data_IF_430963068734
#
_entry.id   IF_430963068734
#
_cell.length_a   1.000
_cell.length_b   1.000
_cell.length_c   1.000
_cell.angle_alpha   90.00
_cell.angle_beta   90.00
_cell.angle_gamma   90.00
#
_symmetry.space_group_name_H-M   'P 1'
#
loop_
_entity.id
_entity.type
_entity.pdbx_description
1 polymer ?
#
# COMPACT_ATOMS: atom_id res chain seq x y z
N UNK A 1 -28.17 48.05 22.67
CA UNK A 1 -26.35 47.36 22.95
C UNK A 1 -26.77 46.32 23.59
N UNK A 2 -26.48 45.11 23.12
CA UNK A 2 -26.44 44.04 24.25
C UNK A 2 -25.26 43.07 23.56
N UNK A 3 -24.50 42.64 24.86
CA UNK A 3 -23.60 41.74 24.54
C UNK A 3 -23.75 40.62 24.30
N UNK A 4 -23.64 40.08 22.85
CA UNK A 4 -23.75 38.45 22.84
C UNK A 4 -21.99 37.88 22.19
N UNK A 5 -21.51 37.19 23.48
CA UNK A 5 -20.93 36.67 23.05
C UNK A 5 -21.07 34.75 22.22
N UNK A 6 -20.77 34.84 21.09
CA UNK A 6 -20.91 34.03 20.12
C UNK A 6 -19.54 32.84 20.89
N UNK A 7 -20.00 31.78 21.43
CA UNK A 7 -18.97 30.38 21.78
C UNK A 7 -18.71 29.90 20.19
N UNK A 8 -17.82 29.97 19.46
CA UNK A 8 -17.07 28.96 18.94
C UNK A 8 -16.41 28.18 19.63
N UNK A 9 -17.22 27.28 20.17
CA UNK A 9 -16.87 25.12 20.28
C UNK A 9 -16.55 25.08 19.51
N UNK A 10 -15.17 24.77 19.10
CA UNK A 10 -14.17 24.36 18.02
C UNK A 10 -14.82 22.68 18.44
N UNK A 11 -15.57 21.95 17.58
CA UNK A 11 -15.78 20.37 18.22
C UNK A 11 -14.47 19.58 17.72
N UNK A 12 -13.44 19.88 17.42
CA UNK A 12 -11.75 19.36 16.83
C UNK A 12 -11.13 19.89 17.73
N UNK A 13 -10.97 20.56 18.82
CA UNK A 13 -10.24 20.55 20.18
C UNK A 13 -10.49 19.89 21.06
N UNK A 14 -11.20 18.73 20.93
CA UNK A 14 -11.28 17.35 22.20
C UNK A 14 -9.93 16.75 21.53
N UNK A 15 -8.75 16.78 22.88
CA UNK A 15 -7.62 16.07 22.85
C UNK A 15 -7.91 14.86 22.99
N UNK A 16 -8.24 14.04 21.54
CA UNK A 16 -7.33 12.99 21.26
C UNK A 16 -5.80 13.00 21.11
N UNK A 17 -5.27 12.82 22.48
CA UNK A 17 -3.73 13.22 23.24
C UNK A 17 -3.00 12.89 21.66
N UNK A 18 -2.64 13.69 21.05
CA UNK A 18 -1.45 13.61 19.45
C UNK A 18 -1.04 12.06 19.71
N UNK A 19 -0.25 11.27 21.36
CA UNK A 19 -0.03 10.24 20.72
C UNK A 19 -0.35 9.02 20.72
N UNK A 20 -2.32 8.87 20.95
CA UNK A 20 -2.81 8.04 20.22
C UNK A 20 -3.20 8.24 18.95
N UNK A 21 -3.21 9.14 18.03
CA UNK A 21 -3.06 9.60 16.35
C UNK A 21 -2.01 8.97 15.80
N UNK A 22 -1.00 9.17 16.63
CA UNK A 22 0.51 8.16 16.15
C UNK A 22 0.69 6.64 16.19
N UNK A 23 -0.08 6.33 17.03
CA UNK A 23 -0.52 4.44 17.34
C UNK A 23 -1.82 4.49 16.56
N UNK A 24 -2.18 4.69 15.02
CA UNK A 24 -3.04 4.16 13.89
C UNK A 24 -1.70 4.00 12.78
N UNK A 25 -2.04 2.46 12.08
CA UNK A 25 -1.13 2.80 10.97
C UNK A 25 -1.17 3.48 9.92
N UNK A 26 -0.49 3.88 9.26
CA UNK A 26 -0.23 4.81 7.90
C UNK A 26 -1.55 4.78 6.81
N UNK A 27 -2.18 5.75 6.63
CA UNK A 27 -3.54 5.04 5.31
C UNK A 27 -3.11 4.45 4.73
N UNK A 28 -3.57 3.11 4.32
CA UNK A 28 -3.21 1.87 3.29
C UNK A 28 -2.81 2.59 2.28
N UNK A 29 -3.34 3.58 1.21
CA UNK A 29 -2.91 3.54 0.27
C UNK A 29 -2.24 4.90 0.08
N UNK A 30 -1.85 5.62 0.92
CA UNK A 30 -1.56 7.22 1.12
C UNK A 30 -0.09 6.87 -0.21
N UNK A 31 0.54 5.88 0.10
CA UNK A 31 1.73 6.10 -0.73
C UNK A 31 1.75 6.37 -2.32
N UNK A 32 0.84 4.64 -2.87
CA UNK A 32 0.15 5.01 -3.96
C UNK A 32 -0.54 5.58 -4.51
N UNK A 33 -1.20 6.66 -3.94
CA UNK A 33 -2.69 7.85 -3.97
C UNK A 33 -1.47 8.79 -3.95
N UNK A 34 -0.32 8.96 -3.12
CA UNK A 34 0.47 10.47 -3.71
C UNK A 34 1.10 10.11 -5.24
N UNK A 35 1.70 9.34 -5.61
CA UNK A 35 2.34 8.83 -6.88
C UNK A 35 1.58 8.83 -7.93
N UNK A 36 0.34 8.29 -7.73
CA UNK A 36 -0.29 8.68 -8.75
C UNK A 36 -0.63 10.64 -9.34
N UNK A 37 -1.51 11.21 -8.09
CA UNK A 37 -0.92 12.75 -8.10
C UNK A 37 0.49 13.59 -8.55
N UNK A 38 1.19 12.76 -7.99
CA UNK A 38 2.26 13.59 -8.52
C UNK A 38 2.75 13.08 -10.38
N UNK A 39 2.02 11.75 -10.70
CA UNK A 39 2.07 11.39 -11.31
C UNK A 39 1.41 12.10 -12.85
N UNK A 40 -0.18 12.83 -12.52
CA UNK A 40 -1.04 13.62 -13.31
C UNK A 40 -0.69 15.17 -13.39
N UNK A 41 0.64 15.67 -12.55
CA UNK A 41 0.96 17.10 -12.00
C UNK A 41 1.69 17.17 -13.41
N UNK A 42 2.56 18.59 -12.64
CA UNK A 42 3.44 19.23 -13.22
C UNK A 42 4.83 18.61 -13.09
N UNK A 43 4.89 17.72 -12.26
CA UNK A 43 6.01 16.91 -11.52
C UNK A 43 5.89 15.28 -12.35
N UNK A 44 5.08 15.20 -13.48
CA UNK A 44 5.13 13.71 -13.97
C UNK A 44 6.26 13.22 -14.64
N UNK A 45 6.96 14.18 -15.04
CA UNK A 45 8.83 13.36 -15.40
C UNK A 45 9.42 13.70 -14.63
N UNK A 46 9.60 13.82 -13.57
CA UNK A 46 10.11 14.05 -12.27
C UNK A 46 9.70 12.81 -11.25
N UNK A 47 9.00 11.95 -11.40
CA UNK A 47 8.55 11.06 -10.24
C UNK A 47 8.51 9.51 -11.20
N UNK A 48 9.39 8.87 -10.56
CA UNK A 48 9.41 7.36 -11.18
C UNK A 48 9.44 6.57 -9.92
N UNK A 49 8.79 5.35 -9.77
CA UNK A 49 8.86 4.03 -9.32
C UNK A 49 10.20 3.45 -9.92
N UNK A 50 11.01 2.35 -8.60
CA UNK A 50 12.48 2.02 -8.98
C UNK A 50 12.07 0.64 -8.87
N UNK A 51 12.64 -0.34 -9.36
CA UNK A 51 13.06 -1.57 -8.82
C UNK A 51 14.06 -1.53 -7.50
N UNK A 52 13.19 -1.12 -6.35
CA UNK A 52 14.01 -1.77 -5.39
C UNK A 52 14.36 -0.60 -4.24
N UNK A 53 14.76 -0.38 -3.34
CA UNK A 53 14.80 0.87 -2.21
C UNK A 53 15.28 2.03 -2.69
N UNK A 54 14.28 3.11 -2.95
CA UNK A 54 14.74 4.82 -3.12
C UNK A 54 16.12 5.12 -2.99
N UNK A 55 16.41 4.71 -1.39
CA UNK A 55 17.41 5.41 -0.98
C UNK A 55 18.82 4.62 -1.96
N UNK A 56 18.95 3.73 -2.71
CA UNK A 56 20.21 3.38 -2.94
C UNK A 56 20.40 4.15 -4.41
N UNK A 57 18.88 4.22 -4.84
CA UNK A 57 18.72 4.82 -6.24
C UNK A 57 19.30 6.38 -6.26
N UNK A 58 18.34 7.04 -5.20
CA UNK A 58 19.25 8.54 -4.76
C UNK A 58 20.32 8.49 -4.53
N UNK A 59 20.84 7.39 -4.07
CA UNK A 59 22.73 7.88 -3.74
C UNK A 59 23.52 7.32 -4.95
N UNK A 60 22.77 6.27 -5.65
CA UNK A 60 23.60 6.13 -7.02
C UNK A 60 23.64 7.37 -8.18
N UNK A 61 22.11 7.72 -7.92
CA UNK A 61 22.02 9.03 -8.84
C UNK A 61 22.76 10.66 -8.00
N UNK A 62 23.37 10.26 -7.00
CA UNK A 62 24.15 11.90 -6.14
C UNK A 62 25.76 11.31 -6.45
N UNK A 63 25.79 9.94 -6.42
CA UNK A 63 26.92 9.70 -6.65
C UNK A 63 27.41 10.23 -8.28
N UNK A 64 27.04 9.44 -9.33
CA UNK A 64 27.29 9.73 -10.93
C UNK A 64 27.29 11.26 -10.99
N UNK A 65 25.88 12.10 -10.58
CA UNK A 65 25.69 13.30 -10.95
C UNK A 65 26.15 14.24 -9.84
N UNK A 66 26.15 14.49 -8.92
CA UNK A 66 26.17 15.56 -7.65
C UNK A 66 24.92 15.40 -7.71
N UNK A 67 24.57 16.35 -6.55
CA UNK A 67 23.03 16.28 -5.94
C UNK A 67 22.96 16.49 -4.56
N UNK A 68 21.69 17.01 -4.34
CA UNK A 68 20.98 17.15 -2.83
C UNK A 68 20.09 16.59 -2.97
N UNK A 69 19.69 15.06 -1.73
CA UNK A 69 18.59 14.02 -1.31
C UNK A 69 17.87 14.66 -0.20
N UNK A 70 16.81 14.68 -0.08
CA UNK A 70 15.97 15.38 0.83
C UNK A 70 15.20 13.95 1.32
N UNK A 71 15.41 14.01 2.89
CA UNK A 71 14.86 12.51 3.12
C UNK A 71 14.84 12.29 4.56
N UNK A 72 14.17 11.74 5.67
CA UNK A 72 14.52 11.77 6.75
C UNK A 72 14.92 10.59 7.57
N UNK A 73 15.57 9.38 6.52
CA UNK A 73 16.30 8.45 6.86
C UNK A 73 18.05 8.89 6.62
N UNK A 74 18.73 8.19 8.10
CA UNK A 74 19.78 9.34 8.40
C UNK A 74 20.50 8.06 7.87
N UNK A 75 20.60 6.87 7.74
CA UNK A 75 21.57 5.82 6.82
C UNK A 75 21.85 6.01 5.20
N UNK A 76 21.01 7.24 4.94
CA UNK A 76 21.36 7.73 3.12
C UNK A 76 23.15 8.16 3.38
N UNK A 77 23.32 8.85 4.74
CA UNK A 77 24.71 9.37 4.98
C UNK A 77 25.98 8.45 4.82
N UNK A 78 25.40 6.68 4.96
CA UNK A 78 26.29 5.94 5.12
C UNK A 78 26.62 5.43 3.39
N UNK A 79 25.65 5.55 2.70
CA UNK A 79 25.89 5.16 1.16
C UNK A 79 26.92 6.34 0.64
N UNK A 80 27.77 5.53 -0.43
CA UNK A 80 28.63 6.54 -1.14
C UNK A 80 27.81 7.41 -1.99
N UNK A 81 27.94 8.78 -1.96
CA UNK A 81 27.08 9.47 -2.88
C UNK A 81 28.13 10.41 -3.73
N UNK A 82 29.44 10.00 -3.25
CA UNK A 82 30.36 10.42 -4.11
C UNK A 82 30.83 11.82 -3.42
N UNK A 83 31.65 12.84 -4.36
CA UNK A 83 32.52 14.07 -3.81
C UNK A 83 31.71 15.15 -3.49
N UNK A 84 30.72 15.15 -4.17
CA UNK A 84 29.56 16.66 -4.36
C UNK A 84 28.31 15.95 -3.73
N UNK A 85 28.02 14.68 -3.68
CA UNK A 85 26.73 14.41 -3.27
C UNK A 85 26.24 15.40 -1.60
N UNK A 86 25.07 15.18 -1.54
CA UNK A 86 24.47 15.72 -0.13
C UNK A 86 23.42 15.23 0.63
N UNK A 87 23.27 15.34 1.63
CA UNK A 87 21.80 14.96 2.42
C UNK A 87 21.76 16.06 3.29
N UNK A 88 20.24 16.43 3.21
CA UNK A 88 18.96 17.32 4.21
C UNK A 88 18.41 16.51 4.12
N UNK A 89 18.02 16.28 6.07
CA UNK A 89 17.04 15.38 6.95
C UNK A 89 15.96 16.48 6.62
N UNK A 90 14.75 15.92 6.76
CA UNK A 90 13.61 16.84 6.39
C UNK A 90 13.66 17.34 8.71
N UNK A 91 13.91 16.73 9.06
CA UNK A 91 13.98 16.79 10.80
C UNK A 91 15.10 18.53 10.51
N UNK A 92 15.74 18.77 9.92
CA UNK A 92 16.50 20.41 10.15
C UNK A 92 16.05 21.22 9.35
N UNK A 93 14.72 20.86 8.20
CA UNK A 93 14.15 22.09 7.92
C UNK A 93 13.32 22.70 8.78
N UNK A 94 13.75 24.17 8.48
CA UNK A 94 12.97 25.10 9.88
C UNK A 94 13.26 26.50 8.76
N UNK A 95 11.49 27.17 9.05
CA UNK A 95 11.11 27.94 8.40
C UNK A 95 12.01 29.57 9.17
N UNK A 96 12.62 30.53 8.19
CA UNK A 96 13.12 31.52 8.94
C UNK A 96 12.69 32.70 8.20
N UNK A 97 12.29 33.76 8.80
CA UNK A 97 11.90 35.46 8.17
C UNK A 97 12.96 36.13 8.49
N UNK A 98 13.70 36.40 6.79
CA UNK A 98 14.77 36.62 6.29
C UNK A 98 14.22 38.97 6.26
N UNK A 99 14.58 39.44 7.15
CA UNK A 99 14.14 41.08 6.47
C UNK A 99 13.95 41.85 5.11
N UNK A 100 14.96 40.88 4.29
CA UNK A 100 14.70 41.26 2.81
C UNK A 100 14.41 40.24 1.75
N UNK A 101 14.24 39.00 2.05
CA UNK A 101 14.15 37.76 1.51
C UNK A 101 12.13 37.46 1.91
N UNK A 102 11.96 37.61 3.24
CA UNK A 102 10.57 37.34 3.44
C UNK A 102 10.85 35.98 4.22
N UNK A 103 9.31 34.91 4.19
CA UNK A 103 10.18 33.46 4.79
C UNK A 103 10.74 32.49 3.61
N UNK A 104 11.74 31.91 4.17
CA UNK A 104 12.83 31.50 3.38
C UNK A 104 13.05 30.04 4.66
N UNK A 105 13.50 28.98 3.73
CA UNK A 105 13.92 27.74 4.43
C UNK A 105 15.25 27.43 4.51
N UNK A 106 15.59 27.18 6.02
CA UNK A 106 16.88 27.09 6.56
C UNK A 106 17.05 25.51 7.36
N UNK A 107 18.01 25.07 6.64
CA UNK A 107 18.26 23.56 6.56
C UNK A 107 19.91 23.55 6.60
N UNK A 108 20.66 22.24 7.26
CA UNK A 108 21.56 21.02 7.72
C UNK A 108 22.02 20.90 6.40
N UNK A 109 23.53 21.15 5.97
CA UNK A 109 23.77 20.14 4.66
C UNK A 109 24.76 19.32 5.54
N UNK A 110 24.54 17.99 5.00
CA UNK A 110 25.24 17.25 5.42
C UNK A 110 26.13 16.39 4.41
N UNK A 111 27.20 16.14 4.35
CA UNK A 111 28.09 16.17 3.27
C UNK A 111 29.03 14.49 3.95
N UNK A 112 28.72 13.32 3.22
CA UNK A 112 29.30 12.10 3.28
C UNK A 112 30.45 11.81 3.62
N UNK A 113 31.15 12.50 2.60
CA UNK A 113 32.34 12.39 2.00
C UNK A 113 33.27 13.02 2.47
N UNK A 114 32.65 14.50 3.04
CA UNK A 114 33.82 15.17 4.08
C UNK A 114 33.55 14.90 5.14
N UNK A 115 32.55 14.24 6.03
CA UNK A 115 32.54 13.68 6.90
C UNK A 115 33.51 12.61 7.06
N UNK A 116 33.61 11.71 6.37
CA UNK A 116 34.44 10.37 6.42
C UNK A 116 36.14 10.92 6.46
N UNK A 117 36.13 11.84 5.46
CA UNK A 117 37.43 12.81 5.80
C UNK A 117 37.98 13.40 7.01
N UNK A 118 36.81 13.90 7.22
CA UNK A 118 36.91 14.84 8.91
C UNK A 118 37.24 13.70 10.31
N UNK A 119 37.01 12.63 9.92
CA UNK A 119 37.27 11.12 10.87
C UNK A 119 38.18 10.50 10.42
N UNK A 120 38.79 10.36 9.39
CA UNK A 120 40.30 10.06 8.65
C UNK A 120 39.76 8.69 8.36
N UNK A 121 38.48 8.28 7.55
CA UNK A 121 37.79 6.96 7.45
C UNK A 121 37.96 6.75 5.88
N UNK A 122 38.08 5.60 5.18
CA UNK A 122 38.06 5.92 3.79
C UNK A 122 36.30 6.26 3.39
N UNK A 123 35.35 5.73 4.38
CA UNK A 123 34.02 5.87 4.36
C UNK A 123 32.85 5.84 5.51
N UNK A 124 31.73 5.84 5.68
CA UNK A 124 31.22 5.40 6.88
C UNK A 124 30.34 4.29 7.04
N UNK A 125 31.24 3.61 6.03
CA UNK A 125 30.08 2.21 6.38
C UNK A 125 30.59 1.15 7.66
N UNK A 126 32.03 0.92 7.80
CA UNK A 126 32.64 0.57 9.08
C UNK A 126 32.24 1.40 10.35
N UNK A 127 31.95 2.54 10.01
CA UNK A 127 31.55 3.06 11.14
C UNK A 127 30.31 2.97 11.75
N UNK A 128 29.41 2.97 10.72
CA UNK A 128 28.09 2.37 10.66
C UNK A 128 27.77 1.60 11.46
N UNK A 129 28.53 0.68 10.72
CA UNK A 129 28.12 -0.95 11.20
C UNK A 129 28.75 -0.99 12.99
N UNK A 130 29.76 -0.23 13.45
CA UNK A 130 29.92 -0.64 14.67
C UNK A 130 29.12 0.27 15.79
N UNK A 131 28.62 1.35 15.02
CA UNK A 131 27.26 2.02 15.80
C UNK A 131 25.86 1.16 15.71
N UNK A 132 25.67 0.62 14.76
CA UNK A 132 24.52 -0.73 14.91
C UNK A 132 24.53 -1.86 15.59
N UNK A 133 25.70 -2.12 16.16
CA UNK A 133 26.31 -3.17 16.91
C UNK A 133 25.89 -3.28 18.42
N UNK A 134 26.49 -1.67 18.86
CA UNK A 134 26.59 -1.22 20.53
C UNK A 134 26.32 0.33 19.77
N UNK A 135 24.61 0.43 20.29
CA UNK A 135 24.22 1.73 20.79
C UNK A 135 24.51 2.49 22.04
N UNK A 136 25.46 2.20 22.70
CA UNK A 136 26.11 2.77 24.24
C UNK A 136 27.44 3.19 24.18
N UNK A 137 27.70 2.78 22.77
CA UNK A 137 29.57 3.55 22.02
C UNK A 137 29.35 4.64 22.01
N UNK A 138 30.12 5.17 22.34
CA UNK A 138 30.34 6.90 21.75
C UNK A 138 30.73 7.27 20.45
N UNK A 139 30.40 8.39 20.03
CA UNK A 139 30.55 8.32 18.22
C UNK A 139 32.41 8.47 18.54
N UNK A 140 33.51 8.24 18.78
CA UNK A 140 34.65 8.90 19.26
C UNK A 140 35.36 7.35 19.20
N UNK A 141 34.29 6.18 20.05
CA UNK A 141 34.77 4.82 20.29
C UNK A 141 34.63 4.48 18.66
N UNK A 142 33.39 4.65 18.72
CA UNK A 142 32.86 4.01 16.99
C UNK A 142 33.74 4.40 16.08
N UNK A 143 34.31 5.60 16.05
CA UNK A 143 35.38 6.46 14.48
C UNK A 143 36.65 5.28 15.08
N UNK A 144 37.41 5.33 16.31
CA UNK A 144 38.64 4.81 16.59
C UNK A 144 38.64 2.99 16.17
N UNK A 145 37.18 2.74 16.38
CA UNK A 145 36.90 0.72 16.20
C UNK A 145 37.21 1.02 14.55
N UNK A 146 36.45 2.23 13.58
CA UNK A 146 36.36 1.95 12.37
C UNK A 146 37.61 2.11 11.67
N UNK A 147 39.02 2.98 12.13
CA UNK A 147 39.87 3.25 11.46
C UNK A 147 40.93 1.87 12.16
N UNK A 148 40.50 0.98 12.98
CA UNK A 148 41.33 0.17 13.25
C UNK A 148 41.61 -1.13 11.83
N UNK A 149 42.82 -1.60 11.53
CA UNK A 149 42.74 -2.52 10.22
C UNK A 149 42.63 -4.08 11.01
N UNK A 150 41.86 -3.80 11.38
CA UNK A 150 41.13 -5.61 11.88
C UNK A 150 40.45 -5.95 11.03
N UNK A 151 40.25 -7.41 11.00
CA UNK A 151 39.70 -8.39 9.96
C UNK A 151 38.33 -8.42 10.74
N UNK A 152 37.20 -8.06 9.26
CA UNK A 152 35.75 -7.84 9.83
C UNK A 152 35.19 -8.90 9.90
N UNK A 153 33.83 -9.31 10.33
CA UNK A 153 33.10 -10.48 10.84
C UNK A 153 32.49 -10.83 9.37
N UNK A 154 31.73 -12.11 9.24
CA UNK A 154 31.12 -12.06 8.00
C UNK A 154 29.89 -11.27 8.12
N UNK A 155 29.15 -10.51 9.33
CA UNK A 155 28.03 -10.01 9.20
C UNK A 155 28.33 -8.54 8.82
N UNK A 156 29.81 -8.22 8.83
CA UNK A 156 30.15 -6.73 7.67
C UNK A 156 30.16 -6.63 6.17
N UNK A 157 30.14 -7.70 5.95
CA UNK A 157 30.64 -8.04 4.42
C UNK A 157 28.85 -7.92 3.95
N UNK A 158 28.12 -8.54 4.81
CA UNK A 158 26.28 -8.47 4.31
C UNK A 158 26.18 -6.79 4.40
N UNK A 159 26.32 -5.88 6.06
CA UNK A 159 26.30 -5.01 5.80
C UNK A 159 26.90 -3.72 4.85
N UNK A 160 28.03 -3.92 4.39
CA UNK A 160 28.15 -3.43 3.70
C UNK A 160 27.96 -3.52 1.96
N UNK A 161 27.21 -4.50 1.76
CA UNK A 161 26.74 -5.00 0.29
C UNK A 161 25.58 -3.65 0.11
N UNK A 162 24.97 -3.42 1.76
CA UNK A 162 23.37 -2.41 1.52
C UNK A 162 23.68 -0.93 1.36
N UNK A 163 25.16 -0.54 1.42
CA UNK A 163 25.55 0.81 0.75
C UNK A 163 26.65 1.07 -0.04
N UNK A 164 27.18 -0.23 -0.98
CA UNK A 164 28.22 -0.17 -1.92
C UNK A 164 27.70 0.40 -2.66
N UNK A 165 26.74 -0.55 -3.68
CA UNK A 165 26.57 -0.20 -4.97
C UNK A 165 24.88 -0.73 -4.98
N UNK A 166 23.98 -0.16 -6.44
CA UNK A 166 22.55 -0.59 -6.53
C UNK A 166 23.31 -2.60 -5.93
N UNK A 167 21.81 -2.70 -5.48
CA UNK A 167 21.15 -3.89 -5.57
C UNK A 167 20.95 -5.07 -6.47
N UNK A 168 21.83 -6.24 -6.44
CA UNK A 168 21.74 -7.01 -7.81
C UNK A 168 20.96 -7.56 -8.50
N UNK A 169 19.15 -7.04 -7.90
CA UNK A 169 17.73 -7.16 -8.62
C UNK A 169 17.75 -5.80 -9.31
N UNK A 170 18.05 -4.91 -8.90
CA UNK A 170 17.69 -3.43 -9.27
C UNK A 170 18.86 -3.54 -10.81
N UNK A 171 19.40 -3.72 -10.34
CA UNK A 171 20.47 -3.97 -11.84
C UNK A 171 20.58 -4.72 -12.97
N UNK A 172 19.69 -6.05 -12.75
CA UNK A 172 19.63 -6.48 -13.30
C UNK A 172 17.56 -5.88 -13.88
N UNK A 173 16.85 -5.72 -13.71
CA UNK A 173 15.58 -4.91 -13.36
C UNK A 173 15.94 -4.22 -14.43
N UNK A 174 16.87 -2.89 -14.23
CA UNK A 174 17.11 -2.06 -15.04
C UNK A 174 17.90 -2.32 -16.97
N UNK A 175 18.54 -3.70 -16.41
CA UNK A 175 18.90 -4.53 -17.66
C UNK A 175 18.12 -4.54 -18.96
N UNK A 176 17.01 -5.63 -18.52
CA UNK A 176 15.73 -6.29 -19.19
C UNK A 176 15.31 -4.44 -19.95
N UNK A 177 15.02 -3.51 -19.50
CA UNK A 177 14.33 -2.37 -20.53
C UNK A 177 15.01 -1.37 -20.67
N UNK A 178 16.38 -1.81 -21.12
CA UNK A 178 17.58 -0.47 -21.78
C UNK A 178 16.80 -0.02 -23.18
N UNK A 179 16.45 -1.40 -23.83
CA UNK A 179 15.99 -1.18 -25.46
C UNK A 179 14.72 -0.96 -25.25
N UNK A 180 13.65 -0.90 -24.24
CA UNK A 180 12.09 -0.78 -24.16
C UNK A 180 11.40 0.48 -23.29
N UNK A 181 11.81 1.20 -24.30
CA UNK A 181 11.31 2.69 -23.94
C UNK A 181 9.84 2.94 -22.61
N UNK A 182 9.41 2.17 -23.88
CA UNK A 182 7.74 2.15 -23.43
C UNK A 182 7.42 1.66 -22.22
N UNK A 183 7.79 0.27 -22.36
CA UNK A 183 7.97 -0.54 -20.79
C UNK A 183 8.52 -0.11 -19.90
N UNK A 184 9.90 0.83 -20.21
CA UNK A 184 10.72 1.60 -18.88
C UNK A 184 9.57 2.66 -18.28
N UNK A 185 9.04 3.24 -18.93
CA UNK A 185 7.73 4.43 -19.03
C UNK A 185 6.29 3.81 -18.04
N UNK A 186 6.08 2.70 -17.90
CA UNK A 186 4.77 1.63 -17.66
C UNK A 186 5.26 1.20 -16.19
N UNK A 187 6.41 1.04 -16.09
CA UNK A 187 7.26 0.11 -14.76
C UNK A 187 7.46 1.23 -13.96
N UNK A 188 7.87 2.85 -14.26
CA UNK A 188 7.94 3.68 -13.78
C UNK A 188 6.87 4.08 -12.83
N UNK A 189 5.98 3.91 -13.30
CA UNK A 189 4.20 4.24 -12.70
C UNK A 189 3.36 3.15 -11.53
N UNK A 190 4.15 2.29 -11.60
CA UNK A 190 3.41 1.40 -10.84
C UNK A 190 3.48 1.66 -9.46
N UNK A 191 2.30 0.91 -8.73
CA UNK A 191 2.21 0.96 -7.72
C UNK A 191 3.76 0.11 -6.76
N UNK A 192 4.47 0.39 -6.08
CA UNK A 192 5.79 0.15 -5.37
C UNK A 192 5.35 -1.76 -5.44
N UNK A 193 4.15 -1.67 -4.34
CA UNK A 193 4.12 -2.98 -4.02
C UNK A 193 4.22 -4.13 -5.24
N UNK A 194 3.09 -3.64 -6.43
CA UNK A 194 2.88 -4.12 -8.09
C UNK A 194 4.32 -4.12 -8.64
N UNK A 195 5.21 -3.09 -8.17
CA UNK A 195 6.72 -2.55 -9.06
C UNK A 195 7.59 -4.15 -8.36
N UNK A 196 7.35 -4.18 -7.25
CA UNK A 196 8.52 -5.15 -6.59
C UNK A 196 8.26 -6.41 -7.18
N UNK A 197 6.52 -7.12 -6.98
CA UNK A 197 6.18 -8.02 -7.98
C UNK A 197 6.64 -8.53 -9.12
N UNK A 198 6.60 -7.63 -10.09
CA UNK A 198 6.37 -7.31 -11.31
C UNK A 198 8.05 -7.44 -11.65
N UNK A 199 8.94 -6.80 -11.01
CA UNK A 199 10.46 -7.28 -11.43
C UNK A 199 10.78 -8.35 -10.77
N UNK A 200 10.40 -8.75 -9.39
CA UNK A 200 10.44 -10.50 -9.11
C UNK A 200 10.29 -11.47 -10.01
N UNK A 201 9.29 -11.16 -10.70
CA UNK A 201 8.86 -12.50 -11.90
C UNK A 201 9.52 -12.01 -13.09
N UNK A 202 10.38 -10.91 -13.56
CA UNK A 202 11.08 -11.22 -14.58
C UNK A 202 11.86 -11.34 -14.35
N UNK A 203 13.19 -10.92 -13.39
CA UNK A 203 14.34 -11.35 -13.46
C UNK A 203 14.24 -12.68 -12.82
N UNK A 204 13.63 -13.48 -12.01
CA UNK A 204 13.51 -14.90 -11.28
C UNK A 204 14.22 -15.94 -12.62
N UNK A 205 14.13 -16.00 -13.51
CA UNK A 205 14.44 -16.68 -14.47
C UNK A 205 16.00 -16.43 -14.96
N UNK A 206 17.12 -15.50 -14.82
CA UNK A 206 18.23 -14.59 -14.70
C UNK A 206 19.09 -15.45 -14.07
N UNK A 207 19.99 -16.16 -14.74
CA UNK A 207 21.21 -16.96 -14.33
C UNK A 207 21.79 -16.35 -13.65
N UNK A 208 22.11 -15.32 -13.58
CA UNK A 208 22.12 -13.83 -12.93
C UNK A 208 21.95 -13.23 -11.71
N UNK A 209 20.42 -14.03 -11.08
CA UNK A 209 19.33 -13.47 -10.37
C UNK A 209 20.33 -13.66 -8.99
N UNK A 210 19.88 -13.28 -7.88
CA UNK A 210 20.54 -13.67 -6.73
C UNK A 210 20.10 -14.88 -5.87
N UNK A 211 20.75 -15.45 -5.36
CA UNK A 211 20.28 -17.16 -5.29
C UNK A 211 19.32 -17.08 -4.08
N UNK A 212 19.06 -16.09 -3.33
CA UNK A 212 17.70 -15.97 -2.49
C UNK A 212 16.65 -15.87 -3.27
N UNK A 213 16.75 -15.73 -4.76
CA UNK A 213 15.68 -15.12 -5.46
C UNK A 213 15.38 -16.78 -6.50
N UNK A 214 16.40 -17.35 -6.64
CA UNK A 214 16.25 -18.56 -7.81
C UNK A 214 15.85 -19.73 -6.65
N UNK A 215 16.29 -19.75 -5.45
CA UNK A 215 16.03 -21.01 -4.54
C UNK A 215 14.63 -20.56 -3.94
N UNK A 216 14.18 -18.96 -3.93
CA UNK A 216 12.53 -18.58 -3.07
C UNK A 216 11.47 -19.99 -4.32
N UNK A 217 11.07 -20.79 -3.51
CA UNK A 217 9.92 -21.49 -4.44
C UNK A 217 8.33 -20.20 -4.81
N UNK A 218 8.45 -19.36 -3.90
CA UNK A 218 7.49 -18.44 -2.91
C UNK A 218 7.49 -17.00 -3.54
N UNK A 219 6.81 -16.56 -4.87
CA UNK A 219 6.34 -15.35 -4.78
C UNK A 219 5.58 -14.40 -3.83
N UNK A 220 6.54 -13.49 -3.14
CA UNK A 220 5.82 -12.81 -1.96
C UNK A 220 5.11 -11.40 -2.45
N UNK A 221 3.50 -11.05 -2.09
CA UNK A 221 2.85 -10.23 -2.06
C UNK A 221 2.71 -9.15 -0.67
N UNK A 222 3.64 -8.31 -0.17
CA UNK A 222 2.60 -7.71 0.71
C UNK A 222 1.26 -6.69 1.00
N UNK A 223 0.08 -6.91 1.31
CA UNK A 223 -0.80 -6.46 0.93
C UNK A 223 -0.96 -4.83 2.25
N UNK A 224 -1.28 -3.73 1.16
CA UNK A 224 -1.62 -3.01 2.76
C UNK A 224 -2.23 -3.11 3.97
N UNK A 225 -2.02 -2.48 4.85
CA UNK A 225 -3.06 -2.48 6.19
C UNK A 225 -4.09 -1.60 6.03
N UNK A 226 -5.05 -2.80 5.91
CA UNK A 226 -6.31 -2.35 6.37
C UNK A 226 -7.38 -1.96 7.47
N UNK A 227 -7.97 -0.46 7.50
CA UNK A 227 -8.31 -0.98 9.21
C UNK A 227 -10.31 -1.87 8.70
N UNK A 228 -10.19 -2.60 9.19
CA UNK A 228 -11.04 -4.08 9.47
C UNK A 228 -11.31 -4.49 10.86
N UNK A 229 -12.70 -4.93 10.84
CA UNK A 229 -12.51 -6.11 11.95
C UNK A 229 -11.75 -7.06 12.67
N UNK A 230 -11.13 -6.37 13.54
CA UNK A 230 -9.95 -7.52 13.63
C UNK A 230 -10.52 -9.13 13.90
N UNK A 231 -11.62 -8.93 14.54
CA UNK A 231 -12.47 -10.46 14.84
C UNK A 231 -13.46 -10.88 14.04
N UNK A 232 -12.78 -10.27 12.37
CA UNK A 232 -14.17 -11.18 11.49
C UNK A 232 -12.27 -11.47 10.47
N UNK A 233 -12.37 -12.20 9.47
CA UNK A 233 -11.76 -12.62 8.53
C UNK A 233 -11.24 -11.98 7.35
N UNK A 234 -10.00 -11.95 7.17
CA UNK A 234 -9.35 -10.38 6.83
C UNK A 234 -10.13 -10.21 5.40
N UNK A 235 -10.32 -8.68 5.51
CA UNK A 235 -11.11 -7.97 4.26
C UNK A 235 -10.74 -8.22 2.92
N UNK A 236 -9.14 -8.63 2.97
CA UNK A 236 -8.69 -9.00 1.82
C UNK A 236 -9.55 -9.81 0.68
N UNK A 237 -9.70 -11.38 1.54
CA UNK A 237 -10.65 -12.58 0.66
C UNK A 237 -11.52 -11.86 0.47
N UNK A 238 -12.23 -10.64 -0.12
CA UNK A 238 -12.90 -10.07 -1.08
C UNK A 238 -12.23 -9.95 -2.57
N UNK A 239 -11.37 -9.75 -2.33
CA UNK A 239 -10.32 -9.25 -3.32
C UNK A 239 -9.81 -10.68 -3.99
N UNK A 240 -9.80 -11.65 -3.89
CA UNK A 240 -8.84 -13.04 -3.67
C UNK A 240 -8.68 -13.46 -5.43
N UNK A 241 -9.87 -13.53 -5.85
CA UNK A 241 -10.46 -14.00 -7.25
C UNK A 241 -9.89 -13.36 -8.32
N UNK A 242 -10.12 -11.80 -7.91
CA UNK A 242 -8.98 -10.75 -8.93
C UNK A 242 -7.86 -10.52 -8.83
N UNK A 243 -7.14 -10.87 -7.42
CA UNK A 243 -5.86 -10.88 -7.44
C UNK A 243 -4.99 -12.22 -8.43
N UNK A 244 -5.80 -13.30 -7.87
CA UNK A 244 -5.28 -14.22 -8.85
C UNK A 244 -5.17 -14.47 -10.21
N UNK A 245 -6.25 -13.79 -10.77
CA UNK A 245 -6.26 -13.37 -12.04
C UNK A 245 -5.27 -12.51 -12.53
N UNK A 246 -5.10 -11.77 -11.91
CA UNK A 246 -3.54 -10.39 -12.00
C UNK A 246 -2.69 -11.47 -12.32
N UNK A 247 -2.27 -12.11 -11.09
CA UNK A 247 -0.96 -13.27 -10.94
C UNK A 247 -0.86 -14.25 -12.12
N UNK A 248 -2.25 -14.59 -12.69
CA UNK A 248 -2.28 -15.96 -13.40
C UNK A 248 -1.47 -14.97 -15.04
N UNK A 249 -1.43 -13.81 -15.08
CA UNK A 249 -1.01 -13.24 -16.23
C UNK A 249 0.28 -12.81 -16.14
N UNK A 250 1.03 -12.48 -14.90
CA UNK A 250 2.42 -12.76 -14.64
C UNK A 250 3.00 -13.96 -15.11
N UNK A 251 2.37 -15.30 -15.67
CA UNK A 251 2.75 -16.25 -15.77
C UNK A 251 2.78 -16.39 -17.34
N UNK A 252 2.65 -15.58 -18.01
CA UNK A 252 2.70 -14.68 -19.68
C UNK A 252 4.41 -14.36 -20.11
N UNK A 253 4.90 -13.53 -18.46
CA UNK A 253 5.97 -13.44 -18.72
C UNK A 253 7.26 -14.44 -18.17
N UNK A 254 6.46 -15.30 -16.89
CA UNK A 254 7.33 -16.32 -16.44
C UNK A 254 6.48 -17.29 -16.04
N UNK A 255 6.64 -18.59 -16.75
CA UNK A 255 5.80 -19.43 -16.83
C UNK A 255 6.04 -21.12 -15.29
N UNK A 256 6.98 -20.42 -14.93
CA UNK A 256 7.71 -21.03 -13.51
C UNK A 256 6.61 -20.30 -12.26
N UNK A 257 6.03 -19.63 -12.62
CA UNK A 257 5.13 -19.31 -11.51
C UNK A 257 3.98 -20.14 -11.28
N UNK A 258 3.63 -20.48 -10.09
CA UNK A 258 2.63 -21.58 -9.75
C UNK A 258 1.82 -20.87 -8.89
N UNK A 259 2.59 -19.89 -7.28
CA UNK A 259 1.78 -19.69 -6.45
C UNK A 259 2.23 -18.68 -5.94
N UNK A 260 1.70 -17.60 -5.43
CA UNK A 260 1.92 -16.14 -4.74
C UNK A 260 1.80 -16.07 -3.39
N UNK A 261 2.32 -15.74 -2.07
CA UNK A 261 2.26 -15.83 -0.79
C UNK A 261 2.10 -14.50 -0.89
N UNK A 262 0.29 -14.23 0.11
CA UNK A 262 -0.13 -13.12 0.10
C UNK A 262 0.13 -12.74 1.97
N UNK A 263 0.98 -11.80 1.78
CA UNK A 263 1.09 -10.94 3.13
C UNK A 263 0.35 -10.27 3.71
N UNK A 264 -0.66 -10.48 4.50
CA UNK A 264 -1.54 -9.61 5.46
C UNK A 264 -1.52 -9.54 6.44
N UNK A 265 -2.58 -8.73 7.25
CA UNK A 265 -2.87 -8.84 8.94
C UNK A 265 -3.87 -9.18 9.13
N UNK A 266 -3.64 -10.65 10.10
CA UNK A 266 -5.11 -11.22 10.40
C UNK A 266 -4.63 -10.95 11.79
N UNK A 267 -5.75 -10.04 12.55
CA UNK A 267 -6.34 -9.99 14.15
C UNK A 267 -4.55 -9.04 14.75
N UNK A 268 -3.66 -9.38 15.10
CA UNK A 268 -3.02 -9.37 15.82
C UNK A 268 -1.54 -9.56 15.17
N UNK A 269 -1.40 -10.24 14.09
CA UNK A 269 -0.52 -11.14 13.48
C UNK A 269 -0.54 -10.56 11.77
N UNK A 270 1.06 -10.45 11.50
CA UNK A 270 1.18 -10.82 9.95
C UNK A 270 0.74 -12.37 9.49
N UNK A 271 0.12 -12.85 8.82
CA UNK A 271 0.33 -14.03 8.36
C UNK A 271 0.41 -14.16 6.92
N UNK A 272 1.06 -15.49 5.94
CA UNK A 272 1.04 -15.61 4.96
C UNK A 272 -0.28 -16.20 4.13
N UNK A 273 -0.89 -16.14 3.02
CA UNK A 273 -1.84 -16.81 3.06
C UNK A 273 -1.85 -17.32 0.99
N UNK A 274 -1.41 -18.85 0.87
CA UNK A 274 -1.14 -18.84 -0.61
C UNK A 274 -2.56 -18.90 -1.59
N UNK A 275 -2.29 -18.14 -2.45
CA UNK A 275 -3.45 -17.47 -4.01
C UNK A 275 -2.38 -19.14 -5.18
N UNK A 276 -3.02 -20.14 -4.86
CA UNK A 276 -2.77 -20.56 -6.45
C UNK A 276 -2.99 -20.72 -7.64
N UNK A 277 -2.09 -20.24 -8.27
CA UNK A 277 -2.82 -19.89 -9.69
C UNK A 277 -3.24 -21.16 -10.84
N UNK A 278 -4.04 -20.94 -10.86
CA UNK A 278 -4.50 -22.20 -11.99
C UNK A 278 -3.47 -22.77 -13.30
N UNK A 279 -3.05 -23.74 -13.19
CA UNK A 279 -2.16 -23.69 -14.33
C UNK A 279 -2.67 -24.63 -15.90
N UNK A 280 -3.84 -25.03 -15.20
CA UNK A 280 -4.73 -26.06 -16.04
C UNK A 280 -5.77 -25.64 -17.41
N UNK A 281 -6.13 -24.61 -17.51
CA UNK A 281 -6.77 -23.48 -17.67
C UNK A 281 -5.81 -22.35 -18.66
N UNK A 282 -6.63 -22.15 -20.02
CA UNK A 282 -6.00 -21.91 -20.85
C UNK A 282 -5.93 -20.13 -20.88
N UNK A 283 -4.76 -19.55 -20.81
CA UNK A 283 -4.59 -18.43 -20.74
C UNK A 283 -5.66 -17.41 -21.57
N UNK A 284 -6.01 -17.97 -22.69
CA UNK A 284 -7.28 -16.73 -23.21
C UNK A 284 -8.65 -17.39 -22.82
N UNK A 285 -9.26 -18.46 -22.22
CA UNK A 285 -9.84 -18.82 -21.91
C UNK A 285 -10.48 -18.20 -19.81
N UNK A 286 -9.05 -18.17 -19.51
CA UNK A 286 -9.02 -17.19 -18.60
C UNK A 286 -9.41 -15.63 -18.34
N UNK A 287 -8.69 -14.80 -20.11
CA UNK A 287 -9.07 -13.91 -20.31
C UNK A 287 -10.64 -13.52 -20.64
N UNK A 288 -10.97 -14.53 -21.66
CA UNK A 288 -12.39 -14.10 -22.19
C UNK A 288 -13.20 -14.43 -20.75
N UNK A 289 -13.06 -15.50 -19.58
CA UNK A 289 -14.03 -14.73 -18.84
C UNK A 289 -13.79 -13.73 -17.60
N UNK A 290 -12.55 -13.05 -17.92
CA UNK A 290 -12.29 -11.78 -16.81
C UNK A 290 -13.11 -10.72 -17.75
N UNK A 291 -12.57 -10.89 -19.34
CA UNK A 291 -13.61 -9.62 -19.81
C UNK A 291 -14.46 -9.56 -19.79
N UNK A 292 -15.27 -10.77 -20.00
CA UNK A 292 -16.82 -10.69 -20.19
C UNK A 292 -17.54 -10.29 -18.88
N UNK A 293 -16.96 -11.13 -17.62
CA UNK A 293 -17.55 -10.42 -16.18
C UNK A 293 -17.12 -8.99 -16.07
N UNK A 294 -16.30 -8.38 -16.43
CA UNK A 294 -15.99 -7.33 -16.07
C UNK A 294 -17.04 -6.24 -17.14
N UNK A 295 -16.82 -7.01 -18.37
CA UNK A 295 -17.96 -5.64 -19.12
C UNK A 295 -19.46 -5.58 -18.31
N UNK A 296 -20.03 -7.11 -18.53
CA UNK A 296 -21.34 -6.81 -17.75
C UNK A 296 -21.29 -6.57 -16.17
N UNK A 297 -20.86 -6.48 -15.54
CA UNK A 297 -20.39 -5.57 -14.20
C UNK A 297 -20.14 -4.16 -14.72
N UNK A 298 -19.61 -3.72 -15.14
CA UNK A 298 -19.50 -2.20 -16.02
C UNK A 298 -20.98 -1.89 -16.50
N UNK A 299 -21.23 -2.94 -17.36
CA UNK A 299 -22.63 -2.70 -18.48
C UNK A 299 -23.71 -2.62 -17.22
N UNK A 300 -24.01 -2.77 -16.04
CA UNK A 300 -25.37 -2.86 -15.29
C UNK A 300 -26.02 -1.68 -14.99
N UNK A 301 -24.76 -0.57 -15.05
CA UNK A 301 -25.33 0.69 -14.36
C UNK A 301 -24.67 1.92 -14.64
N UNK A 302 -24.86 2.65 -15.84
CA UNK A 302 -24.24 3.87 -17.01
C UNK A 302 -24.62 4.61 -16.19
N UNK A 303 -25.94 4.87 -15.56
CA UNK A 303 -26.13 6.15 -14.84
C UNK A 303 -25.62 6.62 -13.51
N UNK A 304 -24.55 5.83 -13.13
CA UNK A 304 -23.91 6.07 -12.32
C UNK A 304 -22.62 6.96 -12.50
N UNK A 305 -21.98 7.76 -11.53
CA UNK A 305 -20.94 7.97 -11.92
C UNK A 305 -19.51 7.51 -12.37
N UNK A 306 -18.51 7.44 -12.57
CA UNK A 306 -17.34 6.66 -12.87
C UNK A 306 -16.72 6.03 -11.88
N UNK A 307 -16.37 7.02 -10.46
CA UNK A 307 -16.77 6.19 -9.50
C UNK A 307 -17.48 5.45 -8.31
N UNK A 308 -18.93 6.19 -8.48
CA UNK A 308 -19.69 5.31 -8.06
C UNK A 308 -20.03 4.09 -8.59
N UNK A 309 -19.26 4.04 -10.45
CA UNK A 309 -19.92 2.32 -10.79
C UNK A 309 -18.63 1.33 -10.50
N UNK A 310 -17.42 2.11 -10.25
CA UNK A 310 -16.98 0.67 -10.01
C UNK A 310 -17.03 0.50 -8.00
N UNK A 311 -16.93 1.05 -7.41
CA UNK A 311 -17.90 1.18 -5.77
C UNK A 311 -18.88 0.19 -6.00
N UNK A 312 -19.86 0.19 -6.82
CA UNK A 312 -20.78 -0.43 -7.14
C UNK A 312 -20.19 -2.21 -7.49
N UNK A 313 -18.98 -2.22 -8.56
CA UNK A 313 -18.69 -3.77 -8.79
C UNK A 313 -17.65 -4.03 -7.71
N UNK A 314 -16.98 -3.33 -7.05
CA UNK A 314 -16.16 -4.04 -6.23
C UNK A 314 -17.24 -4.10 -4.88
N UNK A 315 -18.32 -3.26 -4.49
CA UNK A 315 -19.17 -4.01 -3.46
C UNK A 315 -20.09 -5.12 -3.98
N UNK A 316 -20.07 -5.66 -5.30
CA UNK A 316 -21.01 -6.74 -5.84
C UNK A 316 -19.93 -7.98 -5.56
N UNK A 317 -18.78 -7.89 -5.60
CA UNK A 317 -17.80 -8.46 -5.64
C UNK A 317 -17.60 -8.86 -3.74
N UNK A 318 -17.83 -7.69 -2.66
CA UNK A 318 -17.52 -8.10 -1.94
C UNK A 318 -18.86 -9.08 -1.31
N UNK A 319 -20.50 -8.87 -1.86
CA UNK A 319 -21.14 -9.63 -1.65
C UNK A 319 -21.18 -11.28 -2.40
N UNK A 320 -20.64 -11.12 -3.24
CA UNK A 320 -20.18 -12.46 -3.91
C UNK A 320 -19.39 -13.37 -3.03
N UNK A 321 -18.23 -12.68 -2.54
CA UNK A 321 -17.63 -13.61 -1.53
C UNK A 321 -17.84 -13.88 -0.52
N UNK A 322 -18.49 -12.77 0.22
CA UNK A 322 -19.62 -13.20 1.36
C UNK A 322 -20.04 -14.30 0.84
N UNK A 323 -21.08 -14.63 0.24
CA UNK A 323 -21.68 -15.67 -0.27
C UNK A 323 -20.59 -16.89 -0.20
N UNK A 324 -19.97 -16.78 -1.48
CA UNK A 324 -18.82 -18.07 -1.35
C UNK A 324 -18.48 -18.53 -0.28
N UNK A 325 -18.28 -17.62 0.62
CA UNK A 325 -17.96 -18.01 1.84
C UNK A 325 -18.92 -18.42 3.50
N UNK A 326 -19.95 -18.39 2.90
CA UNK A 326 -21.35 -18.97 3.49
C UNK A 326 -21.82 -17.66 4.84
N UNK A 327 -20.83 -16.62 4.29
CA UNK A 327 -20.87 -15.58 5.51
C UNK A 327 -21.89 -14.28 4.62
N UNK A 328 -22.70 -13.57 5.89
CA UNK A 328 -24.03 -12.79 5.58
C UNK A 328 -23.69 -11.39 4.59
N UNK A 329 -23.93 -10.84 3.61
CA UNK A 329 -23.74 -9.88 2.78
C UNK A 329 -23.69 -8.58 3.70
N UNK A 330 -23.21 -7.66 3.30
CA UNK A 330 -23.41 -6.26 4.22
C UNK A 330 -25.14 -5.49 4.32
N UNK A 331 -25.15 -5.13 5.14
CA UNK A 331 -26.69 -4.26 5.09
C UNK A 331 -26.94 -3.73 3.48
N UNK A 332 -27.85 -3.38 2.89
CA UNK A 332 -28.17 -2.68 1.88
C UNK A 332 -27.81 -0.60 2.18
N UNK A 333 -28.12 -0.19 3.98
CA UNK A 333 -27.77 1.02 3.94
C UNK A 333 -26.51 0.86 4.09
N UNK A 334 -25.49 -0.22 4.51
CA UNK A 334 -24.01 0.15 4.62
C UNK A 334 -23.77 -0.11 2.56
N UNK A 335 -24.44 -0.75 1.85
CA UNK A 335 -24.06 -1.01 0.20
C UNK A 335 -24.37 0.31 -0.16
N UNK A 336 -25.43 1.06 0.05
CA UNK A 336 -25.78 2.47 -0.51
C UNK A 336 -24.74 2.93 0.12
N UNK A 337 -23.93 3.33 1.24
CA UNK A 337 -22.76 4.22 1.56
C UNK A 337 -21.81 4.15 1.07
N UNK A 338 -21.34 2.53 0.89
CA UNK A 338 -20.52 2.64 0.37
C UNK A 338 -20.35 2.74 -1.16
N UNK A 339 -21.21 2.36 -1.80
CA UNK A 339 -20.98 3.32 -3.03
C UNK A 339 -21.64 4.72 -3.40
N UNK A 340 -22.31 5.15 -2.78
CA UNK A 340 -22.22 6.71 -2.75
C UNK A 340 -20.42 7.56 -2.45
N UNK A 341 -20.12 6.72 -1.84
CA UNK A 341 -18.72 6.90 -0.88
C UNK A 341 -19.60 7.75 0.21
N UNK A 342 -20.48 7.78 0.91
CA UNK A 342 -21.29 8.30 2.25
C UNK A 342 -20.23 8.13 3.35
N UNK A 343 -19.99 8.86 4.40
CA UNK A 343 -19.81 7.85 5.59
C UNK A 343 -20.45 8.51 6.85
N UNK A 344 -21.85 9.26 6.22
CA UNK A 344 -22.89 9.66 7.35
C UNK A 344 -23.52 8.66 7.79
N UNK A 345 -24.14 8.71 8.87
CA UNK A 345 -24.64 7.96 10.11
C UNK A 345 -23.15 7.11 11.18
N UNK A 346 -23.73 6.01 11.42
CA UNK A 346 -23.65 5.58 12.55
C UNK A 346 -21.78 4.89 12.14
N UNK A 347 -20.77 4.77 12.62
CA UNK A 347 -19.81 4.28 11.42
C UNK A 347 -19.82 2.65 13.00
N UNK A 348 -20.43 1.73 12.49
CA UNK A 348 -20.20 0.50 13.10
C UNK A 348 -19.11 -0.36 12.35
N UNK A 349 -18.83 -1.45 13.26
CA UNK A 349 -17.81 -2.30 12.80
C UNK A 349 -18.14 -3.04 11.91
N UNK A 350 -19.56 -3.30 11.38
CA UNK A 350 -20.06 -4.34 10.39
C UNK A 350 -19.68 -3.22 9.20
N UNK A 351 -19.73 -2.19 9.41
CA UNK A 351 -19.56 -0.79 8.07
C UNK A 351 -18.31 -0.44 8.00
N UNK A 352 -16.85 -0.66 9.14
CA UNK A 352 -15.77 -0.77 8.99
C UNK A 352 -15.33 -1.41 7.92
N UNK A 353 -15.61 -2.90 8.60
CA UNK A 353 -15.85 -4.27 7.77
C UNK A 353 -15.98 -4.07 5.98
N UNK A 354 -17.11 -3.88 6.25
CA UNK A 354 -17.14 -3.43 4.69
C UNK A 354 -16.95 -2.95 3.44
N UNK A 355 -16.33 -1.66 4.16
CA UNK A 355 -15.53 -0.36 3.91
C UNK A 355 -14.39 -1.17 3.52
N UNK A 356 -13.87 -2.02 4.44
CA UNK A 356 -12.11 -2.58 4.26
C UNK A 356 -12.30 -3.92 2.83
N UNK A 357 -13.37 -4.61 2.83
CA UNK A 357 -13.75 -5.55 2.12
C UNK A 357 -14.00 -5.09 0.81
N UNK A 358 -14.47 -3.55 0.64
CA UNK A 358 -14.71 -2.77 -0.79
C UNK A 358 -13.43 -2.25 -1.06
N UNK A 359 -12.40 -1.65 -0.02
CA UNK A 359 -11.17 -1.09 -0.82
C UNK A 359 -9.74 -2.35 -0.92
N UNK A 360 -9.99 -3.24 -0.46
CA UNK A 360 -9.38 -4.82 -0.63
C UNK A 360 -9.77 -4.88 -2.29
N UNK A 361 -11.27 -5.25 -3.02
CA UNK A 361 -11.50 -5.20 -4.02
C UNK A 361 -11.00 -4.48 -4.97
N UNK A 362 -11.21 -2.94 -4.55
CA UNK A 362 -11.04 -1.89 -5.57
C UNK A 362 -9.15 -1.94 -5.60
N UNK A 363 -8.36 -2.47 -4.87
CA UNK A 363 -6.97 -2.34 -4.71
C UNK A 363 -6.76 -3.72 -5.68
N UNK A 364 -7.45 -4.45 -5.69
CA UNK A 364 -7.28 -5.82 -6.49
C UNK A 364 -7.50 -5.28 -7.99
N UNK A 365 -8.56 -4.58 -8.54
CA UNK A 365 -8.98 -4.25 -9.80
C UNK A 365 -7.69 -3.44 -10.11
N UNK A 366 -6.96 -2.51 -9.25
CA UNK A 366 -5.82 -1.69 -9.57
C UNK A 366 -4.79 -2.88 -9.70
N UNK A 367 -4.59 -3.44 -8.99
CA UNK A 367 -3.77 -4.89 -9.46
C UNK A 367 -3.81 -5.32 -10.80
N UNK A 368 -4.85 -5.64 -11.09
CA UNK A 368 -5.16 -6.54 -12.30
C UNK A 368 -4.81 -5.40 -13.84
N UNK A 369 -5.26 -3.81 -13.31
CA UNK A 369 -5.50 -3.10 -14.18
C UNK A 369 -3.59 -2.64 -14.28
N UNK A 370 -2.81 -2.53 -13.46
CA UNK A 370 -1.31 -2.13 -13.67
C UNK A 370 -0.92 -3.39 -14.15
N UNK A 371 -1.51 -4.79 -13.41
CA UNK A 371 -0.49 -6.08 -14.36
C UNK A 371 -0.95 -6.33 -15.77
N UNK A 372 -2.05 -6.40 -16.11
CA UNK A 372 -2.50 -6.01 -17.81
C UNK A 372 -1.87 -5.52 -18.38
N UNK A 373 -1.86 -3.67 -17.81
CA UNK A 373 -0.79 -3.07 -18.64
C UNK A 373 0.97 -3.55 -18.94
N UNK A 374 1.45 -3.98 -18.27
CA UNK A 374 2.78 -4.75 -17.90
C UNK A 374 2.71 -5.35 -19.15
N UNK A 375 2.12 -6.84 -18.68
CA UNK A 375 1.89 -8.09 -19.28
C UNK A 375 2.00 -7.51 -21.09
N UNK A 376 0.86 -6.81 -21.46
CA UNK A 376 0.68 -6.04 -22.81
C UNK A 376 1.73 -5.67 -22.90
N UNK A 377 2.28 -4.72 -22.78
CA UNK A 377 3.49 -4.08 -23.30
C UNK A 377 4.90 -4.89 -23.45
N UNK A 378 4.80 -6.33 -22.66
CA UNK A 378 6.03 -6.87 -22.94
C UNK A 378 5.90 -7.67 -24.00
N UNK A 379 4.10 -7.99 -24.27
CA UNK A 379 3.89 -8.69 -25.49
C UNK A 379 4.34 -8.34 -26.50
N UNK A 380 3.59 -7.40 -26.56
CA UNK A 380 3.78 -5.82 -28.00
C UNK A 380 4.32 -6.35 -29.00
N UNK A 381 3.70 -6.88 -30.32
CA UNK A 381 4.75 -7.76 -31.48
C UNK A 381 4.71 -9.26 -31.55
N UNK A 382 3.76 -9.51 -30.59
CA UNK A 382 3.40 -10.99 -30.61
C UNK A 382 1.91 -11.47 -31.21
N UNK A 383 1.62 -11.89 -32.53
CA UNK A 383 0.40 -11.62 -32.99
C UNK A 383 -0.61 -12.86 -32.95
N UNK A 384 -1.27 -12.59 -31.88
CA UNK A 384 -2.35 -13.91 -31.15
C UNK A 384 -3.54 -13.22 -30.23
N UNK A 385 -4.53 -13.89 -30.15
CA UNK A 385 -5.77 -13.67 -29.66
C UNK A 385 -5.12 -13.28 -28.22
N UNK A 386 -4.64 -13.81 -27.85
CA UNK A 386 -3.93 -12.84 -25.91
C UNK A 386 -3.99 -11.82 -26.38
N UNK A 387 -3.03 -11.05 -26.68
CA UNK A 387 -3.22 -9.50 -26.85
C UNK A 387 -4.23 -8.89 -27.36
N UNK A 388 -4.99 -9.19 -27.79
CA UNK A 388 -6.43 -8.75 -27.97
C UNK A 388 -7.45 -9.00 -27.08
N UNK A 389 -7.29 -9.67 -26.64
CA UNK A 389 -8.10 -9.88 -24.88
C UNK A 389 -7.12 -9.24 -24.17
N UNK A 390 -6.15 -9.24 -23.98
CA UNK A 390 -5.41 -7.98 -22.51
C UNK A 390 -5.69 -6.92 -23.04
N UNK A 391 -5.37 -5.95 -24.43
CA UNK A 391 -5.82 -5.17 -24.74
C UNK A 391 -7.76 -4.67 -24.58
N UNK A 392 -8.45 -5.29 -24.72
CA UNK A 392 -9.27 -5.03 -24.10
C UNK A 392 -9.77 -5.20 -22.84
N UNK A 393 -9.25 -5.81 -22.24
CA UNK A 393 -9.29 -5.79 -21.02
C UNK A 393 -8.51 -4.30 -19.90
N UNK A 394 -7.60 -4.49 -20.36
CA UNK A 394 -6.55 -2.61 -20.31
C UNK A 394 -8.08 -1.94 -20.59
N UNK A 395 -8.33 -1.81 -21.72
CA UNK A 395 -9.41 -0.46 -22.13
C UNK A 395 -10.59 -0.60 -21.25
N UNK A 396 -11.03 -1.65 -20.94
CA UNK A 396 -12.18 -1.32 -19.55
C UNK A 396 -11.24 -0.89 -18.62
N UNK A 397 -10.04 -1.30 -17.65
CA UNK A 397 -10.02 -1.05 -16.61
C UNK A 397 -9.29 0.28 -16.57
N UNK A 398 -8.83 1.17 -17.66
CA UNK A 398 -8.61 2.26 -17.90
C UNK A 398 -9.55 3.55 -17.47
N UNK A 399 -10.21 2.85 -17.48
CA UNK A 399 -11.93 3.35 -16.90
C UNK A 399 -11.97 3.30 -15.46
N UNK A 400 -10.92 3.00 -14.41
CA UNK A 400 -10.73 2.97 -13.43
C UNK A 400 -10.23 4.35 -12.87
N UNK A 401 -11.52 4.67 -11.60
CA UNK A 401 -10.63 5.99 -11.22
C UNK A 401 -9.04 6.19 -10.44
N UNK A 402 -8.72 7.39 -10.36
CA UNK A 402 -7.37 6.93 -9.13
C UNK A 402 -7.71 6.78 -7.86
N UNK A 403 -6.78 6.21 -6.93
CA UNK A 403 -7.22 6.07 -5.92
C UNK A 403 -7.64 6.77 -4.99
N UNK A 404 -7.34 8.34 -4.96
CA UNK A 404 -8.12 9.61 -4.26
C UNK A 404 -9.58 9.47 -4.91
N UNK A 405 -9.93 9.36 -5.94
CA UNK A 405 -11.54 9.49 -6.70
C UNK A 405 -12.34 8.43 -6.16
N UNK A 406 -11.30 7.21 -6.14
CA UNK A 406 -12.33 5.87 -5.31
C UNK A 406 -12.49 5.89 -4.11
N UNK A 407 -11.78 6.73 -3.09
CA UNK A 407 -11.73 6.62 -1.93
C UNK A 407 -11.48 7.95 -1.29
N UNK A 408 -12.11 9.37 -2.42
CA UNK A 408 -12.74 10.35 -1.62
C UNK A 408 -13.71 10.31 -1.24
N UNK A 409 -13.58 11.24 -0.25
CA UNK A 409 -15.09 10.83 1.13
C UNK A 409 -16.18 12.49 0.55
N UNK A 410 -16.32 12.95 -0.61
CA UNK A 410 -17.19 13.38 -1.24
C UNK A 410 -18.76 12.50 -1.47
N UNK A 411 -19.36 13.35 -0.11
CA UNK A 411 -20.79 12.84 0.24
C UNK A 411 -21.38 13.45 -1.39
N UNK A 412 -22.17 12.74 -2.17
CA UNK A 412 -22.42 13.11 -3.67
C UNK A 412 -23.97 13.83 -2.83
N UNK A 413 -24.49 14.98 -2.90
CA UNK A 413 -25.47 15.74 -2.71
C UNK A 413 -26.51 15.89 -3.94
N UNK A 414 -26.25 14.89 -4.95
CA UNK A 414 -26.89 14.89 -5.93
C UNK A 414 -27.76 13.64 -6.12
N UNK A 415 -29.31 14.37 -5.70
CA UNK A 415 -30.18 12.96 -5.30
C UNK A 415 -30.78 12.48 -6.67
N UNK A 416 -30.05 12.61 -7.55
CA UNK A 416 -30.33 11.76 -9.00
C UNK A 416 -29.28 10.84 -8.74
N UNK A 417 -28.27 10.81 -8.31
CA UNK A 417 -27.19 10.18 -8.16
C UNK A 417 -27.73 8.80 -6.94
N UNK A 418 -27.80 9.28 -5.93
CA UNK A 418 -28.42 8.62 -4.99
C UNK A 418 -29.38 7.84 -5.42
N UNK A 419 -30.40 8.00 -5.79
CA UNK A 419 -31.75 7.40 -6.65
C UNK A 419 -30.94 6.01 -7.77
N UNK A 420 -30.22 6.48 -8.18
CA UNK A 420 -29.43 5.49 -9.29
C UNK A 420 -28.63 4.66 -8.59
N UNK A 421 -27.64 5.07 -7.33
CA UNK A 421 -27.30 3.70 -6.66
C UNK A 421 -28.31 3.28 -5.69
N UNK A 422 -29.04 3.65 -5.39
CA UNK A 422 -30.32 2.98 -4.72
C UNK A 422 -30.93 1.51 -5.77
N UNK A 423 -30.71 2.29 -6.89
CA UNK A 423 -31.63 1.22 -7.91
C UNK A 423 -30.23 0.13 -8.41
N UNK A 424 -29.34 0.08 -8.45
CA UNK A 424 -28.27 -0.58 -8.78
C UNK A 424 -27.87 -1.27 -7.79
N UNK A 425 -28.20 -0.70 -6.29
CA UNK A 425 -27.92 -1.80 -5.46
C UNK A 425 -28.67 -2.83 -5.04
N UNK A 426 -30.09 -2.54 -5.11
CA UNK A 426 -31.34 -3.56 -5.12
C UNK A 426 -30.94 -4.58 -6.65
N UNK A 427 -30.90 -3.89 -7.66
CA UNK A 427 -30.44 -4.81 -9.01
C UNK A 427 -29.42 -6.02 -8.69
N UNK A 428 -28.18 -5.91 -8.07
CA UNK A 428 -26.95 -5.94 -7.66
C UNK A 428 -27.99 -7.27 -6.75
N UNK A 429 -28.40 -7.30 -5.59
CA UNK A 429 -28.77 -7.48 -4.71
C UNK A 429 -29.52 -8.60 -5.27
N UNK A 430 -30.58 -8.65 -5.83
CA UNK A 430 -31.97 -9.74 -6.59
C UNK A 430 -30.79 -10.63 -7.52
N UNK A 431 -29.65 -10.03 -8.43
CA UNK A 431 -28.49 -10.70 -8.96
C UNK A 431 -28.10 -11.69 -8.36
N UNK A 432 -27.82 -11.72 -7.28
CA UNK A 432 -27.35 -12.84 -6.61
C UNK A 432 -28.07 -13.42 -4.96
N UNK A 433 -29.53 -13.63 -5.78
CA UNK A 433 -29.92 -13.60 -4.49
C UNK A 433 -30.52 -13.80 -3.42
N UNK A 434 -29.95 -12.62 -3.38
CA UNK A 434 -29.87 -11.94 -1.62
C UNK A 434 -31.52 -11.07 -1.37
N UNK A 435 -31.94 -11.98 -0.58
CA UNK A 435 -33.93 -11.63 -0.50
C UNK A 435 -33.82 -10.60 1.04
N UNK A 436 -33.70 -9.33 1.04
CA UNK A 436 -33.68 -8.52 2.42
C UNK A 436 -34.82 -8.86 3.10
N UNK A 437 -35.19 -9.41 4.64
CA UNK A 437 -35.67 -9.17 5.90
C UNK A 437 -35.45 -7.52 5.78
N UNK A 438 -36.46 -7.44 6.00
CA UNK A 438 -36.83 -6.03 7.03
C UNK A 438 -36.28 -5.92 8.01
N UNK A 439 -35.70 -4.80 8.99
CA UNK A 439 -35.37 -4.91 10.85
C UNK A 439 -35.26 -6.05 11.15
N UNK A 440 -34.22 -6.69 12.30
CA UNK A 440 -34.92 -7.71 13.26
C UNK A 440 -35.36 -6.81 14.35
N UNK A 441 -36.72 -6.59 14.19
CA UNK A 441 -38.23 -6.27 15.22
C UNK A 441 -37.34 -6.55 16.78
N UNK A 442 -36.98 -5.87 17.53
CA UNK A 442 -36.61 -5.47 19.07
C UNK A 442 -37.14 -6.29 19.59
N UNK A 443 -36.99 -7.71 20.04
CA UNK A 443 -37.29 -8.66 21.09
C UNK A 443 -37.32 -7.98 22.06
N UNK A 444 -37.98 -7.39 22.82
CA UNK A 444 -37.95 -7.14 24.17
C UNK A 444 -37.03 -8.14 25.25
N UNK A 445 -35.89 -8.26 25.38
CA UNK A 445 -35.24 -9.28 26.39
C UNK A 445 -35.97 -8.37 27.99
N UNK A 446 -36.56 -8.92 28.60
CA UNK A 446 -36.95 -9.29 29.93
C UNK A 446 -36.01 -8.93 31.02
N UNK A 447 -35.23 -8.01 31.40
CA UNK A 447 -35.18 -8.40 32.75
C UNK A 447 -35.23 -9.47 33.84
N UNK A 448 -34.10 -10.41 34.34
CA UNK A 448 -34.34 -11.22 35.17
C UNK A 448 -33.27 -10.79 36.26
N UNK A 449 -32.87 -10.56 37.09
CA UNK A 449 -32.62 -10.17 38.37
C UNK A 449 -32.14 -11.34 38.96
N UNK A 450 -31.01 -11.90 39.08
CA UNK A 450 -30.27 -12.75 40.23
C UNK A 450 -28.98 -11.93 41.03
N UNK A 451 -29.48 -11.72 42.23
CA UNK A 451 -28.30 -11.33 43.17
C UNK A 451 -27.54 -12.68 43.10
N UNK A 452 -26.13 -12.07 43.22
CA UNK A 452 -24.96 -13.58 43.77
C UNK A 452 -24.04 -12.29 43.77
N UNK A 453 -23.63 -12.93 45.78
CA UNK A 453 -22.59 -12.13 46.36
C UNK A 453 -21.11 -11.55 45.66
N UNK A 454 -20.74 -10.89 46.43
CA UNK A 454 -19.30 -10.08 46.32
C UNK A 454 -18.27 -11.19 46.96
N UNK A 455 -17.71 -11.42 46.71
CA UNK A 455 -16.61 -11.25 47.35
C UNK A 455 -14.93 -11.55 46.73
N UNK A 456 -14.18 -10.19 47.24
CA UNK A 456 -13.04 -9.90 46.96
C UNK A 456 -11.98 -10.36 46.86
N UNK A 457 -11.29 -10.03 45.76
CA UNK A 457 -9.70 -10.21 46.05
C UNK A 457 -9.14 -9.26 44.97
N UNK A 458 -8.51 -8.41 46.30
CA UNK A 458 -7.44 -6.67 46.08
C UNK A 458 -6.62 -7.28 44.73
N UNK A 459 -6.23 -6.27 43.91
CA UNK A 459 -5.58 -6.57 42.74
C UNK A 459 -4.86 -5.28 43.41
N UNK A 460 -3.17 -5.57 43.33
CA UNK A 460 -2.05 -4.64 44.33
C UNK A 460 -2.20 -3.24 42.32
N UNK A 461 -1.38 -1.99 42.95
CA UNK A 461 -1.43 -1.01 42.21
C UNK A 461 -0.15 -1.09 41.28
N UNK A 462 -0.60 -0.77 40.05
CA UNK A 462 1.15 -0.35 39.12
C UNK A 462 1.53 -1.94 38.12
N UNK A 463 1.31 -2.45 37.15
CA UNK A 463 2.23 -2.44 35.96
C UNK A 463 1.30 -2.16 34.32
N UNK A 464 1.22 -0.81 34.11
CA UNK A 464 0.82 -0.75 32.57
C UNK A 464 1.18 -1.45 31.87
N UNK A 465 0.58 -2.80 31.54
CA UNK A 465 0.57 -3.13 30.35
C UNK A 465 0.09 -2.74 29.18
N UNK A 466 1.03 -1.71 28.66
CA UNK A 466 1.08 -1.32 26.80
C UNK A 466 0.27 -2.81 26.30
N UNK A 467 -0.83 -2.96 26.05
CA UNK A 467 -1.40 -3.70 25.01
C UNK A 467 -0.90 -3.13 23.14
N UNK A 468 -0.15 -3.98 22.86
CA UNK A 468 -0.06 -3.98 21.53
C UNK A 468 -0.96 -3.94 20.46
N UNK A 469 -2.32 -4.22 21.15
CA UNK A 469 -3.47 -3.89 20.21
C UNK A 469 -3.87 -2.47 20.22
N UNK A 470 -3.67 -2.65 18.97
CA UNK A 470 -3.93 -1.10 18.55
C UNK A 470 -5.53 -0.41 18.61
N UNK A 471 -6.59 -1.77 18.48
CA UNK A 471 -7.86 -1.27 19.08
C UNK A 471 -7.99 -0.98 20.25
N UNK A 472 -7.52 -1.14 21.37
CA UNK A 472 -7.23 -0.47 22.87
C UNK A 472 -7.65 0.56 23.02
N UNK A 473 -6.84 1.37 22.06
CA UNK A 473 -7.14 2.92 21.70
C UNK A 473 -8.39 3.30 21.28
N UNK A 474 -9.39 2.65 20.65
CA UNK A 474 -11.16 2.86 19.58
C UNK A 474 -11.68 2.47 20.78
N UNK A 475 -11.54 1.70 22.21
CA UNK A 475 -12.86 1.91 22.43
C UNK A 475 -13.10 2.78 23.93
#
# INVERSE_FOLDING_TARGET
>A
MENTSASKTDVLSAVISSNRLKALPAPPFLVPAVIEMLLESRYSSLVAVIPGEADAYCAEAARQHGGVIFTSDSDLLVHDLGKSGKVILFRDLDTIHLPSRGKCLKTQEYHPASIAKRFELPNLVKLAFFMSQDHHKSLNENIRLAGKDTPMSAGFAEFAEEYGSLPKLSKLAMAETIDKSNVSKILARLDPRISEIVHLVRVKENQEAPSDLQDSDNLNMYLPYLIDDPTRTSAWRSGVSIRAQAYSLLRLLNSSITQVTEFERKGTRVAGTTVELDSTSSAVAMLEDCVKSLKDDLGQHPSLSKAARWRAVATRHVCQSNLDNEKPPPLSSDINRLVTGSREGVLSWSFIHASAQMQASLYSLRMLSQISTVVQSFLEGADNAILTLLQTLVNLLNDLPSLRELLDEKTSRDNSEIEAVRAAVLSTLQSLGITQDAEPLSKKKKKRKKKGEHTGERTPPGVAWRSNNMFSNLS
#
